data_IF_465890081292
#
_entry.id   IF_465890081292
#
_cell.length_a   1.000
_cell.length_b   1.000
_cell.length_c   1.000
_cell.angle_alpha   90.00
_cell.angle_beta   90.00
_cell.angle_gamma   90.00
#
_symmetry.space_group_name_H-M   'P 1'
#
loop_
_entity.id
_entity.type
_entity.pdbx_description
1 polymer ?
#
# COMPACT_ATOMS: atom_id res chain seq x y z
N UNK A 1 24.75 17.96 25.22
CA UNK A 1 24.11 18.46 24.62
C UNK A 1 24.02 17.90 23.27
N UNK A 2 24.45 18.30 22.71
CA UNK A 2 24.47 18.80 21.14
C UNK A 2 23.26 17.37 21.23
N UNK A 3 22.94 16.60 21.29
CA UNK A 3 22.42 15.72 21.37
C UNK A 3 21.16 16.01 20.42
N UNK A 4 20.94 17.53 21.31
CA UNK A 4 19.04 17.73 20.87
C UNK A 4 19.44 17.95 19.50
N UNK A 5 20.59 18.56 19.27
CA UNK A 5 20.32 19.22 18.24
C UNK A 5 19.67 18.87 17.28
N UNK A 6 20.02 17.24 16.58
CA UNK A 6 19.08 17.04 15.91
C UNK A 6 17.57 16.84 16.14
N UNK A 7 17.41 17.00 17.33
CA UNK A 7 16.13 16.90 17.29
C UNK A 7 15.73 18.30 16.78
N UNK A 8 16.16 19.48 16.75
CA UNK A 8 15.66 20.52 16.54
C UNK A 8 15.60 20.40 15.20
N UNK A 9 16.53 20.06 14.57
CA UNK A 9 16.42 19.89 13.22
C UNK A 9 15.09 20.04 12.64
N UNK A 10 14.70 18.90 12.93
CA UNK A 10 13.58 18.14 12.62
C UNK A 10 12.71 19.30 12.98
N UNK A 11 12.56 20.11 13.94
CA UNK A 11 11.42 21.15 14.05
C UNK A 11 12.11 22.09 13.11
N UNK A 12 12.89 22.30 12.62
CA UNK A 12 13.12 22.72 11.71
C UNK A 12 11.93 23.67 11.06
N UNK A 13 11.06 22.95 10.64
CA UNK A 13 9.49 23.29 10.30
C UNK A 13 8.24 22.76 10.90
N UNK A 14 8.42 22.95 11.60
CA UNK A 14 7.79 22.35 12.85
C UNK A 14 5.88 22.28 12.47
N UNK A 15 5.82 23.71 12.16
CA UNK A 15 4.06 23.70 11.98
C UNK A 15 3.93 22.73 10.66
N UNK A 16 4.44 22.74 9.43
CA UNK A 16 4.29 22.06 8.19
C UNK A 16 4.45 20.65 8.96
N UNK A 17 4.98 20.42 9.86
CA UNK A 17 5.45 18.98 10.22
C UNK A 17 4.02 18.30 11.46
N UNK A 18 3.40 19.52 11.81
CA UNK A 18 2.35 18.88 12.50
C UNK A 18 0.99 18.91 11.15
N UNK A 19 1.31 19.34 10.39
CA UNK A 19 -0.24 18.86 9.68
C UNK A 19 -0.11 17.98 8.42
N UNK A 20 1.43 17.34 8.50
CA UNK A 20 1.42 16.43 7.44
C UNK A 20 2.11 15.43 8.09
N UNK A 21 1.21 14.43 8.68
CA UNK A 21 1.32 13.03 8.60
C UNK A 21 1.79 12.25 7.64
N UNK A 22 2.68 11.54 7.48
CA UNK A 22 2.46 10.90 5.81
C UNK A 22 1.50 9.54 6.14
N UNK A 23 1.29 9.66 4.78
CA UNK A 23 0.34 8.37 4.41
C UNK A 23 1.34 7.12 4.60
N UNK A 24 -0.34 6.07 4.75
CA UNK A 24 0.90 4.64 5.14
C UNK A 24 0.14 3.67 4.18
N UNK A 25 1.36 3.20 3.85
CA UNK A 25 1.15 2.01 2.43
C UNK A 25 1.26 0.58 3.12
N UNK A 26 0.10 -0.19 2.79
CA UNK A 26 0.65 -1.70 3.34
C UNK A 26 1.04 -2.34 1.84
N UNK A 27 2.21 -3.28 1.82
CA UNK A 27 2.58 -3.93 0.52
C UNK A 27 2.84 -5.49 1.36
N UNK A 28 2.25 -6.29 0.00
CA UNK A 28 2.09 -7.48 0.17
C UNK A 28 2.55 -8.34 -0.82
N UNK A 29 3.48 -8.71 -0.43
CA UNK A 29 4.44 -9.58 -1.92
C UNK A 29 5.60 -10.07 -1.17
N UNK A 30 5.66 -11.91 -1.74
CA UNK A 30 6.56 -12.67 -1.46
C UNK A 30 8.04 -12.66 -1.92
N UNK A 31 8.01 -12.24 -3.07
CA UNK A 31 9.41 -12.06 -3.65
C UNK A 31 10.41 -10.86 -3.37
N UNK A 32 11.26 -11.32 -2.22
CA UNK A 32 12.20 -10.24 -1.42
C UNK A 32 12.62 -8.95 -2.51
N UNK A 33 13.52 -9.20 -3.53
CA UNK A 33 13.87 -7.95 -3.93
C UNK A 33 12.70 -6.96 -4.57
N UNK A 34 11.57 -7.55 -5.13
CA UNK A 34 10.59 -6.47 -6.00
C UNK A 34 9.89 -5.63 -4.25
N UNK A 35 9.80 -6.43 -2.82
CA UNK A 35 9.41 -6.05 -2.11
C UNK A 35 10.41 -4.60 -1.63
N UNK A 36 11.47 -5.36 -1.65
CA UNK A 36 12.33 -4.01 -1.38
C UNK A 36 12.76 -3.16 -2.30
N UNK A 37 12.57 -3.15 -3.35
CA UNK A 37 12.61 -2.12 -4.43
C UNK A 37 11.25 -1.13 -4.10
N UNK A 38 9.68 -2.02 -3.97
CA UNK A 38 8.70 -1.20 -3.49
C UNK A 38 8.95 -0.58 -2.29
N UNK A 39 9.35 -1.22 -1.18
CA UNK A 39 9.25 0.03 0.21
C UNK A 39 10.61 0.93 -0.39
N UNK A 40 11.64 0.73 -0.72
CA UNK A 40 12.76 1.80 -0.87
C UNK A 40 12.24 3.33 -1.73
N UNK A 41 11.46 2.70 -2.67
CA UNK A 41 11.04 3.47 -4.03
C UNK A 41 9.91 4.03 -3.26
N UNK A 42 8.99 3.49 -2.49
CA UNK A 42 7.65 4.78 -1.85
C UNK A 42 8.36 5.04 -0.78
N UNK A 43 9.15 4.66 0.54
CA UNK A 43 9.73 5.40 1.08
C UNK A 43 9.93 6.89 0.64
N UNK A 44 10.73 6.48 -0.61
CA UNK A 44 11.70 7.58 -1.38
C UNK A 44 10.49 8.78 -1.34
N UNK A 45 9.42 8.06 -2.14
CA UNK A 45 8.47 9.20 -2.09
C UNK A 45 7.73 9.90 -1.14
N UNK A 46 8.09 10.04 0.32
CA UNK A 46 7.52 10.35 1.07
C UNK A 46 6.28 9.70 1.98
N UNK A 47 6.10 7.86 2.00
CA UNK A 47 5.00 7.41 1.98
C UNK A 47 5.65 6.59 3.52
N UNK A 48 5.00 6.32 4.65
CA UNK A 48 5.14 5.33 5.82
C UNK A 48 5.11 4.06 5.04
N UNK A 49 6.09 3.11 4.96
CA UNK A 49 5.74 1.56 4.58
C UNK A 49 5.80 0.68 5.30
N UNK A 50 4.96 -0.41 5.36
CA UNK A 50 4.79 -1.35 6.14
C UNK A 50 4.69 -2.88 5.08
N UNK A 51 5.89 -3.75 4.69
CA UNK A 51 5.32 -4.62 4.14
C UNK A 51 5.64 -6.25 4.39
N UNK A 52 4.77 -7.11 4.50
CA UNK A 52 4.45 -8.12 4.21
C UNK A 52 4.50 -9.57 3.50
N UNK A 53 6.04 -9.92 3.77
CA UNK A 53 6.05 -11.70 2.57
C UNK A 53 5.02 -12.18 2.99
N UNK A 54 3.97 -12.37 3.06
CA UNK A 54 2.96 -13.21 3.03
C UNK A 54 1.14 -12.97 3.74
N UNK A 55 0.64 -13.51 3.57
CA UNK A 55 -0.29 -13.04 4.17
C UNK A 55 -1.12 -13.64 5.38
N UNK A 56 0.14 -13.72 6.32
CA UNK A 56 -0.27 -14.41 7.59
C UNK A 56 -0.82 -13.81 8.73
N UNK A 57 -0.24 -12.51 8.60
CA UNK A 57 -0.42 -11.35 9.44
C UNK A 57 -1.35 -10.29 9.23
N UNK A 58 -2.10 -10.34 8.06
CA UNK A 58 -2.65 -9.64 7.20
C UNK A 58 -3.77 -9.02 8.04
N UNK A 59 -4.63 -9.39 8.84
CA UNK A 59 -5.73 -8.88 9.18
C UNK A 59 -4.67 -8.24 10.56
N UNK A 60 -4.63 -8.67 11.26
CA UNK A 60 -4.01 -7.91 12.45
C UNK A 60 -2.92 -6.55 12.02
N UNK A 61 -2.00 -6.46 11.09
CA UNK A 61 -1.30 -5.57 10.90
C UNK A 61 -2.42 -4.38 10.46
N UNK A 62 -3.54 -4.66 9.58
CA UNK A 62 -4.41 -4.03 9.04
C UNK A 62 -5.05 -2.96 10.32
N UNK A 63 -5.27 -4.02 11.84
CA UNK A 63 -6.08 -3.51 12.55
C UNK A 63 -4.96 -2.58 13.23
N UNK A 64 -3.44 -2.92 13.29
CA UNK A 64 -2.25 -1.66 13.68
C UNK A 64 -2.15 -0.70 13.10
N UNK A 65 -1.97 -0.88 12.16
CA UNK A 65 -1.03 -0.02 11.07
C UNK A 65 -2.23 1.13 10.20
N UNK A 66 -3.14 0.39 9.64
CA UNK A 66 -4.55 1.59 9.78
C UNK A 66 -4.16 1.81 8.25
N UNK A 67 -3.42 1.16 7.28
CA UNK A 67 -3.12 1.80 5.86
C UNK A 67 -3.93 2.36 5.10
N UNK A 68 -3.58 3.51 4.72
CA UNK A 68 -4.17 4.21 3.63
C UNK A 68 -4.69 3.51 2.42
N UNK A 69 -3.54 3.19 1.82
CA UNK A 69 -3.72 2.12 0.33
C UNK A 69 -2.91 0.55 0.70
N UNK A 70 -3.60 0.02 0.06
CA UNK A 70 -2.78 -1.84 0.32
C UNK A 70 -2.29 -1.55 -1.43
N UNK A 71 -1.24 -2.40 -1.44
CA UNK A 71 -0.64 -2.88 -2.60
C UNK A 71 -0.51 -4.32 -2.27
N UNK A 72 -1.35 -5.00 -2.87
CA UNK A 72 -1.34 -6.45 -3.00
C UNK A 72 -0.80 -7.72 -4.12
N UNK A 73 -0.37 -8.14 -4.02
CA UNK A 73 0.32 -9.41 -5.39
C UNK A 73 -0.68 -10.72 -4.72
N UNK A 74 -1.02 -10.96 -5.74
CA UNK A 74 -2.38 -12.02 -5.62
C UNK A 74 -1.84 -13.14 -5.64
N UNK A 75 -0.48 -13.59 -6.21
CA UNK A 75 0.25 -14.61 -5.76
C UNK A 75 1.06 -14.61 -4.36
N UNK A 76 0.56 -15.29 -3.53
CA UNK A 76 1.18 -15.48 -2.11
C UNK A 76 1.36 -16.33 -1.67
N UNK A 77 2.46 -17.10 -1.06
CA UNK A 77 2.57 -18.30 -0.87
C UNK A 77 1.92 -19.21 0.03
N UNK A 78 1.09 -18.44 1.05
CA UNK A 78 0.10 -18.75 2.10
C UNK A 78 -1.45 -18.75 2.01
N UNK A 79 -1.65 -18.02 1.51
CA UNK A 79 -3.42 -17.22 0.91
C UNK A 79 -3.39 -16.84 -0.28
N UNK A 80 -4.26 -16.98 -1.04
CA UNK A 80 -4.27 -16.78 -3.09
C UNK A 80 -5.07 -15.40 -2.56
N UNK A 81 -4.48 -14.45 -3.30
CA UNK A 81 -4.81 -13.09 -3.07
C UNK A 81 -6.32 -12.64 -2.92
N UNK A 82 -6.59 -12.89 -4.39
CA UNK A 82 -8.01 -13.09 -4.88
C UNK A 82 -8.76 -13.07 -3.68
N UNK A 83 -8.81 -14.24 -2.59
CA UNK A 83 -9.15 -14.75 -1.20
C UNK A 83 -9.14 -13.33 -0.30
N UNK A 84 -7.84 -12.67 -0.10
CA UNK A 84 -7.94 -11.90 0.36
C UNK A 84 -8.17 -10.18 0.61
N UNK A 85 -8.50 -10.20 -0.99
CA UNK A 85 -8.74 -9.27 -1.86
C UNK A 85 -10.79 -8.92 -1.67
N UNK A 86 -11.52 -10.30 -1.68
CA UNK A 86 -12.58 -10.78 -1.32
C UNK A 86 -13.15 -10.33 -0.01
N UNK A 87 -11.83 -10.97 1.40
CA UNK A 87 -12.25 -10.69 2.73
C UNK A 87 -12.00 -8.85 2.71
N UNK A 88 -11.41 -8.38 2.27
CA UNK A 88 -11.23 -6.82 2.42
C UNK A 88 -12.66 -6.33 1.78
N UNK A 89 -13.18 -6.48 0.78
CA UNK A 89 -14.18 -5.66 0.43
C UNK A 89 -15.70 -6.14 0.82
N UNK A 90 -15.62 -7.23 1.60
CA UNK A 90 -16.59 -7.90 2.42
C UNK A 90 -16.36 -7.25 3.45
N UNK A 91 -15.34 -6.80 4.39
CA UNK A 91 -15.43 -6.03 5.81
C UNK A 91 -15.90 -4.59 5.76
N UNK A 92 -17.07 -4.66 6.76
CA UNK A 92 -17.11 -3.05 6.75
C UNK A 92 -16.14 -2.58 7.07
N UNK A 93 -15.18 -2.69 8.28
CA UNK A 93 -14.24 -1.90 8.75
C UNK A 93 -12.84 -1.38 7.52
N UNK A 94 -12.68 -2.17 6.32
CA UNK A 94 -11.81 -2.01 5.83
C UNK A 94 -12.18 -1.65 4.11
N UNK A 95 -13.00 -2.39 3.78
CA UNK A 95 -13.61 -2.25 2.20
C UNK A 95 -13.66 -0.74 1.72
N UNK A 96 -13.29 -0.13 2.55
CA UNK A 96 -12.89 1.75 1.61
C UNK A 96 -11.37 1.79 1.67
N UNK A 97 -10.81 1.23 1.91
CA UNK A 97 -9.02 1.42 1.97
C UNK A 97 -8.45 0.66 0.28
N UNK A 98 -8.62 1.56 -0.30
CA UNK A 98 -7.82 1.31 -1.92
C UNK A 98 -7.08 0.22 -2.30
N UNK A 99 -6.98 -1.13 -2.69
CA UNK A 99 -6.18 -1.84 -2.97
C UNK A 99 -5.90 -1.80 -4.72
N UNK A 100 -4.81 -1.62 -4.78
CA UNK A 100 -4.04 -1.69 -5.86
C UNK A 100 -3.28 -3.11 -6.57
N UNK A 101 -3.38 -3.97 -7.06
CA UNK A 101 -3.33 -4.74 -7.30
C UNK A 101 -1.71 -5.01 -8.41
N UNK A 102 -0.54 -5.72 -8.26
CA UNK A 102 0.71 -5.62 -8.81
C UNK A 102 1.15 -7.07 -8.90
N UNK A 103 1.08 -8.00 -10.29
CA UNK A 103 0.86 -8.94 -10.13
C UNK A 103 1.14 -9.70 -11.59
N UNK A 104 1.97 -10.77 -11.35
CA UNK A 104 2.37 -10.96 -12.39
C UNK A 104 1.32 -12.04 -13.77
N UNK A 105 0.03 -11.85 -12.99
CA UNK A 105 -0.90 -12.51 -13.54
C UNK A 105 -1.47 -11.26 -14.44
N UNK A 106 -1.27 -11.52 -16.32
CA UNK A 106 -1.32 -10.57 -16.97
C UNK A 106 -2.61 -11.05 -17.78
N UNK A 107 -3.46 -12.17 -17.24
CA UNK A 107 -4.58 -12.30 -18.54
C UNK A 107 -5.80 -11.45 -18.47
N UNK A 108 -6.36 -11.26 -19.15
CA UNK A 108 -7.61 -9.82 -18.76
C UNK A 108 -8.56 -10.64 -17.67
N UNK A 109 -8.80 -11.62 -18.09
CA UNK A 109 -9.57 -12.34 -16.93
C UNK A 109 -9.41 -12.14 -15.51
N UNK A 110 -7.76 -12.51 -15.39
CA UNK A 110 -7.14 -12.07 -14.24
C UNK A 110 -7.59 -10.86 -13.29
N UNK A 111 -7.30 -9.69 -14.10
CA UNK A 111 -7.45 -8.11 -14.14
C UNK A 111 -9.36 -7.98 -13.66
N UNK A 112 -10.10 -8.93 -14.58
CA UNK A 112 -11.36 -8.37 -14.42
C UNK A 112 -11.60 -9.07 -12.89
N UNK A 113 -10.96 -10.17 -12.41
CA UNK A 113 -12.05 -10.79 -11.86
C UNK A 113 -11.19 -9.49 -10.48
N UNK A 114 -10.15 -9.45 -10.07
CA UNK A 114 -9.32 -8.32 -9.22
C UNK A 114 -10.46 -7.30 -8.99
N UNK A 115 -10.86 -6.87 -10.23
CA UNK A 115 -11.50 -5.52 -10.26
C UNK A 115 -12.77 -5.79 -9.92
N UNK A 116 -13.61 -6.98 -10.34
CA UNK A 116 -15.10 -7.30 -9.36
C UNK A 116 -14.74 -7.96 -7.99
N UNK A 117 -14.07 -8.00 -7.82
CA UNK A 117 -13.81 -8.23 -6.29
C UNK A 117 -13.78 -7.11 -5.32
N UNK A 118 -13.19 -6.06 -5.66
CA UNK A 118 -12.77 -4.94 -5.45
C UNK A 118 -11.47 -3.83 -5.38
N UNK A 119 -10.87 -4.26 -6.16
CA UNK A 119 -9.53 -3.96 -6.14
C UNK A 119 -9.39 -2.39 -7.29
N UNK A 120 -9.26 -1.41 -7.40
CA UNK A 120 -9.36 -0.29 -7.85
C UNK A 120 -8.16 -0.24 -8.82
N UNK A 121 -7.70 -0.79 -9.25
CA UNK A 121 -5.85 -0.63 -10.13
C UNK A 121 -5.55 -1.90 -10.03
N UNK A 122 -4.86 -2.30 -11.56
CA UNK A 122 -4.57 -3.84 -11.31
C UNK A 122 -2.91 -3.20 -12.66
N UNK A 123 -2.20 -3.38 -12.24
CA UNK A 123 -0.47 -3.17 -12.81
C UNK A 123 0.11 -4.88 -13.27
N UNK A 124 0.77 -5.18 -14.37
CA UNK A 124 1.16 -6.01 -14.75
C UNK A 124 2.75 -6.07 -14.59
N UNK A 125 3.04 -7.01 -13.23
CA UNK A 125 4.95 -6.92 -13.39
C UNK A 125 5.80 -7.23 -14.22
N UNK A 126 6.31 -6.22 -14.64
CA UNK A 126 7.15 -5.60 -13.84
C UNK A 126 7.03 -4.29 -14.03
N UNK A 127 5.99 -3.44 -12.71
CA UNK A 127 5.45 -2.63 -12.64
C UNK A 127 6.13 -1.40 -13.58
N UNK A 128 5.60 -0.10 -14.01
CA UNK A 128 5.72 1.23 -14.02
C UNK A 128 6.25 1.49 -12.55
N UNK A 129 7.64 2.18 -11.91
CA UNK A 129 7.25 2.87 -10.70
C UNK A 129 6.44 4.07 -10.69
N UNK A 130 7.10 5.01 -11.95
CA UNK A 130 6.52 6.83 -12.10
C UNK A 130 5.00 6.22 -12.01
N UNK A 131 4.61 4.97 -12.66
CA UNK A 131 2.76 5.07 -12.99
C UNK A 131 1.90 4.70 -11.87
N UNK A 132 2.86 3.63 -10.57
CA UNK A 132 2.63 3.50 -9.59
C UNK A 132 2.20 4.28 -8.77
N UNK A 133 3.44 5.09 -8.60
CA UNK A 133 3.47 6.53 -7.76
C UNK A 133 2.20 6.69 -8.11
N UNK A 134 1.89 7.50 -9.33
CA UNK A 134 0.93 8.28 -9.35
C UNK A 134 -0.78 7.71 -9.29
N UNK A 135 -0.50 6.43 -9.79
CA UNK A 135 -1.77 5.71 -9.54
C UNK A 135 -2.21 6.10 -8.17
N UNK A 136 -1.18 5.33 -7.03
CA UNK A 136 -1.77 5.60 -5.74
C UNK A 136 -1.97 7.09 -4.97
N UNK A 137 -1.08 7.90 -5.41
CA UNK A 137 -1.40 9.24 -4.89
C UNK A 137 -2.75 9.59 -5.22
N UNK A 138 -3.27 9.75 -6.52
CA UNK A 138 -4.84 9.56 -7.29
C UNK A 138 -5.70 8.67 -6.52
N UNK A 139 -5.10 7.59 -5.83
CA UNK A 139 -6.26 6.83 -5.05
C UNK A 139 -6.45 7.18 -3.58
N UNK A 140 -5.56 7.87 -3.12
CA UNK A 140 -5.56 8.37 -1.91
C UNK A 140 -6.19 9.84 -1.81
N UNK A 141 -5.64 10.53 -2.94
CA UNK A 141 -6.68 11.62 -2.90
C UNK A 141 -7.89 11.94 -3.41
N UNK A 142 -8.74 10.08 -4.13
CA UNK A 142 -9.91 10.64 -4.26
C UNK A 142 -10.54 9.86 -3.11
N UNK A 143 -9.85 9.38 -2.29
CA UNK A 143 -10.54 8.93 -0.92
C UNK A 143 -10.84 9.55 0.27
N UNK A 144 -10.10 10.56 -0.02
CA UNK A 144 -9.78 11.63 1.07
C UNK A 144 -11.09 12.71 0.58
N UNK A 145 -10.91 12.37 -0.45
CA UNK A 145 -12.29 13.97 -1.07
C UNK A 145 -13.70 13.18 -0.83
N UNK A 146 -13.55 12.16 -0.62
CA UNK A 146 -15.08 11.47 -0.47
C UNK A 146 -15.45 11.24 0.58
N UNK A 147 -14.95 11.61 2.05
CA UNK A 147 -14.96 11.94 3.48
C UNK A 147 -16.01 13.28 4.04
#
# INVERSE_FOLDING_TARGET
MSSNIKSQNLKSNPASLQHTALKRLLIVEDNNLNRLMLDDYLIFCGYQVLSLASGANFFEVLASFQPHLILLDLKLPDIDGYTLLEQLHLDLRWRNIPVIIVSAFAFRADRQRAINLGACQYFIKPVNLNELRQSIAQEITIRATKT
#
